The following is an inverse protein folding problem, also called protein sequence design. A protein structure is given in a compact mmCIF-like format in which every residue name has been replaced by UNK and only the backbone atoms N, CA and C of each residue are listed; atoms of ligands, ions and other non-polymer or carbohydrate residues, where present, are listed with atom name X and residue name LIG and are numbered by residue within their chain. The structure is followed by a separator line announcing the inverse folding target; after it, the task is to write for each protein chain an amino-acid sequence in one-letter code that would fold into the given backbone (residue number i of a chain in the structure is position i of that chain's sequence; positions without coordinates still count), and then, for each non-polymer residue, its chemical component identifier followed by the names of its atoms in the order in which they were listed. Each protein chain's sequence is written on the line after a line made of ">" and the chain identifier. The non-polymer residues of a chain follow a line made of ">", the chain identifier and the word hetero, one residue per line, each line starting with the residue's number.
data_IF_058488309515
#
_entry.id   IF_058488309515
#
_cell.length_a   1.000
_cell.length_b   1.000
_cell.length_c   1.000
_cell.angle_alpha   90.00
_cell.angle_beta   90.00
_cell.angle_gamma   90.00
#
_symmetry.space_group_name_H-M   'P 1'
#
loop_
_entity.id
_entity.type
_entity.pdbx_description
1 polymer ?
#
# COMPACT_ATOMS: atom_id res chain seq x y z
N UNK A 1 22.79 20.34 -0.16
CA UNK A 1 22.30 19.35 0.04
C UNK A 1 20.63 19.22 0.62
N UNK A 2 20.58 19.87 1.36
CA UNK A 2 19.20 20.09 2.21
C UNK A 2 17.80 20.03 1.07
N UNK A 3 18.08 20.62 0.25
CA UNK A 3 16.95 20.76 -0.79
C UNK A 3 16.94 19.76 -2.57
N UNK A 4 17.87 18.95 -2.02
CA UNK A 4 17.58 17.54 -2.90
C UNK A 4 17.29 16.63 -2.07
N UNK A 5 17.45 16.11 -0.68
CA UNK A 5 16.90 15.53 0.50
C UNK A 5 15.51 16.18 0.24
N UNK A 6 15.29 17.24 -0.36
CA UNK A 6 13.70 17.57 0.25
C UNK A 6 13.04 17.05 -1.37
N UNK A 7 13.36 17.31 -2.18
CA UNK A 7 12.98 17.18 -3.66
C UNK A 7 13.10 15.35 -3.60
N UNK A 8 13.75 14.88 -3.51
CA UNK A 8 13.53 12.82 -3.18
C UNK A 8 12.70 12.65 -2.34
N UNK A 9 12.35 12.92 -0.97
CA UNK A 9 11.39 12.93 -0.09
C UNK A 9 10.31 13.00 -0.44
N UNK A 10 9.56 14.29 -1.53
CA UNK A 10 8.24 14.53 -1.91
C UNK A 10 8.20 13.67 -3.14
N UNK A 11 9.55 13.53 -3.81
CA UNK A 11 8.67 12.75 -4.83
C UNK A 11 8.59 11.37 -4.41
N UNK A 12 9.43 10.79 -3.61
CA UNK A 12 9.05 9.35 -3.07
C UNK A 12 8.02 9.52 -2.12
N UNK A 13 7.37 10.03 -1.85
CA UNK A 13 6.08 10.58 -1.04
C UNK A 13 5.06 10.32 -1.77
N UNK A 14 4.91 11.11 -3.24
CA UNK A 14 4.16 11.33 -4.44
C UNK A 14 4.34 9.87 -4.98
N UNK A 15 5.00 9.13 -5.04
CA UNK A 15 5.59 7.64 -5.79
C UNK A 15 4.66 6.69 -4.82
N UNK A 16 4.96 6.65 -4.01
CA UNK A 16 4.83 6.10 -2.61
C UNK A 16 3.07 5.94 -2.09
N UNK A 17 3.00 6.98 -2.61
CA UNK A 17 1.25 7.89 -2.09
C UNK A 17 0.40 7.30 -2.52
N UNK A 18 -0.52 6.49 -1.43
CA UNK A 18 -1.67 5.27 -2.44
C UNK A 18 -2.34 6.44 -3.10
N UNK A 19 -2.70 6.01 -4.60
CA UNK A 19 -3.29 6.25 -5.85
C UNK A 19 -5.25 6.07 -5.37
N UNK A 20 -5.74 7.32 -5.87
CA UNK A 20 -7.20 7.45 -5.18
C UNK A 20 -8.01 6.14 -5.66
N UNK A 21 -7.85 5.63 -6.24
CA UNK A 21 -8.12 4.17 -6.88
C UNK A 21 -7.37 3.39 -7.43
N UNK A 22 -7.03 2.39 -7.33
CA UNK A 22 -6.43 1.49 -7.99
C UNK A 22 -5.56 0.68 -7.22
N UNK A 23 -4.48 -0.61 -7.65
CA UNK A 23 -3.47 -1.23 -7.15
C UNK A 23 -2.59 -0.79 -5.17
N UNK A 24 -2.98 -1.55 -4.74
CA UNK A 24 -1.88 -0.64 -3.74
C UNK A 24 -1.90 -2.03 -2.93
N UNK A 25 -0.55 -1.93 -2.08
CA UNK A 25 0.24 -2.82 -1.30
C UNK A 25 -0.32 -2.52 0.30
N UNK A 26 -1.14 -3.42 0.69
CA UNK A 26 -0.96 -3.48 2.17
C UNK A 26 0.14 -4.17 2.94
N UNK A 27 0.77 -3.55 3.78
CA UNK A 27 2.04 -4.15 4.41
C UNK A 27 1.19 -4.13 6.06
N UNK A 28 1.23 -5.48 6.51
CA UNK A 28 1.16 -5.14 8.16
C UNK A 28 2.41 -4.42 8.99
N UNK A 29 1.96 -3.55 9.50
CA UNK A 29 3.11 -2.90 10.57
C UNK A 29 3.78 -3.72 12.06
N UNK A 30 2.06 -4.76 12.61
CA UNK A 30 2.13 -5.31 13.38
C UNK A 30 1.74 -6.35 13.56
N UNK A 31 2.56 -7.72 13.84
CA UNK A 31 2.57 -8.85 14.01
C UNK A 31 0.74 -9.27 14.00
N UNK A 32 0.39 -10.63 13.05
CA UNK A 32 -0.73 -10.65 13.28
C UNK A 32 -1.69 -10.14 12.45
N UNK A 33 -1.88 -9.02 12.03
CA UNK A 33 -2.86 -8.28 11.33
C UNK A 33 -3.67 -8.93 10.36
N UNK A 34 -5.11 -8.88 10.58
CA UNK A 34 -5.86 -9.87 9.28
C UNK A 34 -5.87 -9.19 8.11
N UNK A 35 -4.73 -8.53 7.73
CA UNK A 35 -4.98 -7.73 6.07
C UNK A 35 -6.05 -8.59 5.24
N UNK A 36 -5.95 -10.23 5.01
CA UNK A 36 -6.65 -10.95 3.70
C UNK A 36 -8.61 -10.30 4.30
N UNK A 37 -8.73 -10.57 5.79
CA UNK A 37 -9.78 -10.28 6.00
C UNK A 37 -10.23 -9.09 5.85
N UNK A 38 -9.51 -8.03 6.33
CA UNK A 38 -10.38 -6.13 6.27
C UNK A 38 -9.56 -5.97 4.75
N UNK A 39 -9.22 -6.77 4.00
CA UNK A 39 -9.36 -6.55 2.87
C UNK A 39 -10.49 -6.66 1.82
N UNK A 40 -11.28 -8.02 2.27
CA UNK A 40 -12.40 -8.44 1.66
C UNK A 40 -13.37 -7.93 2.67
N UNK A 41 -13.58 -7.61 3.76
CA UNK A 41 -14.77 -6.94 4.32
C UNK A 41 -14.70 -5.52 3.81
N UNK A 42 -13.69 -4.93 3.15
CA UNK A 42 -14.17 -3.61 2.27
C UNK A 42 -13.67 -3.54 0.99
N UNK A 43 -14.35 -4.75 -0.12
CA UNK A 43 -14.75 -4.68 -1.35
C UNK A 43 -13.57 -4.62 -1.96
N UNK A 44 -12.08 -4.91 -1.33
CA UNK A 44 -10.84 -4.85 -2.23
C UNK A 44 -10.56 -6.04 -2.77
N UNK A 45 -10.44 -6.55 -4.22
CA UNK A 45 -9.68 -7.23 -4.89
C UNK A 45 -8.60 -7.48 -4.55
N UNK A 46 -7.95 -9.22 -4.04
CA UNK A 46 -6.86 -9.16 -3.85
C UNK A 46 -6.12 -9.57 -5.49
N UNK A 47 -5.12 -9.18 -5.89
CA UNK A 47 -4.30 -9.21 -6.60
C UNK A 47 -3.41 -9.79 -6.99
N UNK A 48 -2.18 -9.95 -5.85
CA UNK A 48 -1.01 -10.98 -5.56
C UNK A 48 -0.59 -10.32 -4.42
N UNK A 49 0.19 -11.58 -3.64
CA UNK A 49 0.98 -11.63 -2.51
C UNK A 49 2.40 -10.82 -2.81
N UNK A 50 2.60 -9.65 -2.12
CA UNK A 50 3.64 -9.10 -1.62
C UNK A 50 4.24 -9.22 -0.60
N UNK A 51 5.80 -8.19 -1.01
CA UNK A 51 7.08 -8.87 0.39
C UNK A 51 6.81 -8.57 1.34
N UNK A 52 7.31 -9.12 2.55
CA UNK A 52 7.16 -9.43 3.89
C UNK A 52 5.58 -9.55 4.18
N UNK A 53 4.96 -10.67 3.92
CA UNK A 53 3.30 -10.80 3.66
C UNK A 53 2.38 -9.69 3.62
N UNK A 54 2.79 -8.45 2.77
CA UNK A 54 2.07 -8.02 2.00
C UNK A 54 1.00 -8.60 1.33
N UNK A 55 0.22 -7.80 1.08
CA UNK A 55 -1.00 -8.37 -0.17
C UNK A 55 -0.93 -7.45 -0.96
N UNK A 56 -1.06 -7.08 -2.21
CA UNK A 56 -1.72 -6.58 -3.65
C UNK A 56 -3.24 -6.52 -3.67
N UNK A 57 -3.84 -5.12 -3.74
CA UNK A 57 -4.86 -5.09 -3.83
C UNK A 57 -5.64 -4.38 -4.39
N UNK A 58 -6.48 -4.46 -5.15
CA UNK A 58 -7.39 -3.21 -6.04
C UNK A 58 -8.61 -2.88 -5.10
N UNK A 59 -8.60 -1.24 -4.70
CA UNK A 59 -9.44 -1.04 -4.06
C UNK A 59 -9.73 0.82 -4.04
N UNK A 60 -10.74 0.98 -3.16
CA UNK A 60 -10.36 2.97 -3.16
C UNK A 60 -9.50 3.20 -2.29
N UNK A 61 -9.21 4.41 -2.15
CA UNK A 61 -8.10 4.46 -0.91
C UNK A 61 -8.64 4.75 0.30
N UNK A 62 -9.99 5.66 0.22
CA UNK A 62 -10.81 6.26 1.24
C UNK A 62 -11.39 5.43 2.28
N UNK A 63 -11.54 4.75 1.40
CA UNK A 63 -11.98 3.10 1.81
C UNK A 63 -11.21 2.28 2.94
N UNK A 64 -10.14 2.10 1.93
CA UNK A 64 -8.96 1.41 2.92
C UNK A 64 -8.05 1.75 4.06
N UNK A 65 -7.80 3.23 3.40
CA UNK A 65 -6.38 3.61 4.03
C UNK A 65 -6.74 3.68 5.74
N UNK A 66 -7.99 4.28 6.13
CA UNK A 66 -8.18 4.78 7.41
C UNK A 66 -7.88 3.60 8.08
N UNK A 67 -9.28 2.74 7.59
CA UNK A 67 -9.30 1.61 8.98
C UNK A 67 -8.01 0.54 8.85
N UNK A 68 -7.05 0.73 7.59
CA UNK A 68 -6.35 -0.60 7.77
C UNK A 68 -4.86 0.30 8.70
N UNK A 69 -4.91 1.55 8.45
CA UNK A 69 -3.87 2.41 9.30
C UNK A 69 -4.46 2.24 10.47
N UNK A 70 -5.65 2.24 10.60
CA UNK A 70 -5.86 1.57 12.43
C UNK A 70 -6.11 0.46 13.05
N UNK A 71 -5.83 -0.89 11.97
CA UNK A 71 -5.70 -2.03 12.30
C UNK A 71 -3.98 -2.12 12.10
N UNK A 72 -3.13 -1.57 12.12
CA UNK A 72 -1.87 -1.37 12.32
C UNK A 72 -1.32 -1.93 10.85
N UNK A 73 -2.03 -1.84 9.38
CA UNK A 73 -1.93 -1.95 8.49
C UNK A 73 -1.48 -0.55 7.29
N UNK A 74 -0.48 -0.73 6.91
CA UNK A 74 -0.11 0.74 6.19
C UNK A 74 -0.20 0.07 4.97
N UNK A 75 -0.80 0.98 3.87
CA UNK A 75 -1.39 1.18 2.90
C UNK A 75 -0.54 2.24 1.87
N UNK A 76 0.78 1.12 1.11
CA UNK A 76 1.07 1.80 0.07
C UNK A 76 0.98 1.93 -1.33
N UNK A 77 0.87 3.23 -2.58
CA UNK A 77 0.91 2.54 -3.94
C UNK A 77 1.82 1.38 -4.17
N UNK A 78 0.92 0.47 -5.11
CA UNK A 78 1.51 -0.50 -5.47
C UNK A 78 1.69 -0.61 -7.05
N UNK A 79 2.92 0.39 -7.55
CA UNK A 79 3.17 0.37 -8.64
C UNK A 79 3.91 -0.48 -8.94
N UNK A 80 3.57 -1.55 -10.15
CA UNK A 80 4.31 -2.57 -10.74
C UNK A 80 5.32 -2.50 -11.03
N UNK A 81 6.07 -0.89 -11.36
CA UNK A 81 7.60 -0.62 -11.06
C UNK A 81 8.44 -0.76 -10.13
N UNK A 82 8.04 -0.92 -9.52
CA UNK A 82 8.80 -1.00 -7.63
C UNK A 82 7.97 -2.27 -6.89
N UNK A 83 6.77 -3.18 -7.05
CA UNK A 83 6.50 -3.92 -6.47
C UNK A 83 6.39 -5.23 -6.88
N UNK A 84 7.82 -5.42 -7.78
CA UNK A 84 8.11 -6.64 -8.02
C UNK A 84 7.85 -7.25 -9.28
N UNK A 85 7.27 -6.12 -10.08
CA UNK A 85 7.08 -6.36 -11.74
C UNK A 85 8.81 -6.51 -11.74
N UNK A 86 9.01 -8.07 -11.99
CA UNK A 86 10.31 -8.21 -12.93
C UNK A 86 9.72 -7.80 -14.30
N UNK A 87 10.77 -7.14 -15.53
CA UNK A 87 10.55 -6.67 -16.86
C UNK A 87 10.37 -7.58 -17.80
#
# INVERSE_FOLDING_TARGET
>A
MLQICFGIGSLACLAFAPPARGEMLLVPIVNDAPVARLARERDALLVSRGPAEGLVVRGDRDALFWPMLRAGVMTLAAPASVCGGQP
#
